data_IF_106122284262
#
_entry.id   IF_106122284262
#
_cell.length_a   1.000
_cell.length_b   1.000
_cell.length_c   1.000
_cell.angle_alpha   90.00
_cell.angle_beta   90.00
_cell.angle_gamma   90.00
#
_symmetry.space_group_name_H-M   'P 1'
#
loop_
_entity.id
_entity.type
_entity.pdbx_description
1 polymer ?
#
# COMPACT_ATOMS: atom_id res chain seq x y z
N UNK A 1 20.89 -25.26 -2.96
CA UNK A 1 19.93 -24.87 -3.91
C UNK A 1 19.53 -23.49 -3.80
N UNK A 2 20.63 -23.11 -4.94
CA UNK A 2 20.40 -21.44 -5.41
C UNK A 2 19.28 -20.85 -5.69
N UNK A 3 18.29 -20.05 -5.40
CA UNK A 3 16.93 -19.58 -5.58
C UNK A 3 17.64 -18.17 -6.46
N UNK A 4 17.76 -18.63 -8.18
CA UNK A 4 17.89 -17.35 -8.73
C UNK A 4 16.90 -16.14 -8.66
N UNK A 5 17.21 -15.34 -7.91
CA UNK A 5 17.09 -13.93 -7.79
C UNK A 5 17.12 -13.10 -9.21
N UNK A 6 16.20 -13.68 -10.23
CA UNK A 6 15.79 -12.89 -11.64
C UNK A 6 15.64 -11.02 -11.42
N UNK A 7 17.12 -10.40 -11.41
CA UNK A 7 17.00 -9.27 -11.60
C UNK A 7 16.41 -9.14 -13.00
N UNK A 8 14.86 -8.05 -12.04
CA UNK A 8 14.60 -7.58 -13.19
C UNK A 8 14.92 -6.44 -13.79
N UNK A 9 16.41 -6.32 -14.25
CA UNK A 9 16.45 -5.14 -15.22
C UNK A 9 15.65 -4.71 -16.24
N UNK A 10 14.59 -4.07 -15.80
CA UNK A 10 13.43 -3.05 -16.82
C UNK A 10 14.01 -3.15 -17.99
N UNK A 11 13.98 -3.68 -19.43
CA UNK A 11 14.74 -3.07 -20.51
C UNK A 11 14.03 -1.63 -20.49
N UNK A 12 14.70 -0.79 -20.32
CA UNK A 12 14.01 0.79 -19.77
C UNK A 12 14.00 1.54 -21.47
N UNK A 13 12.76 0.40 -22.34
CA UNK A 13 12.07 1.70 -23.11
C UNK A 13 11.71 2.92 -22.92
N UNK A 14 11.27 3.55 -24.02
CA UNK A 14 10.80 4.78 -23.36
C UNK A 14 9.08 4.46 -23.65
N UNK A 15 8.73 4.56 -22.42
CA UNK A 15 7.42 3.66 -21.76
C UNK A 15 6.48 4.91 -21.52
N UNK A 16 5.26 5.23 -21.99
CA UNK A 16 4.65 6.34 -21.67
C UNK A 16 3.96 6.24 -20.48
N UNK A 17 4.12 5.47 -19.98
CA UNK A 17 3.49 5.41 -18.21
C UNK A 17 3.88 4.20 -17.67
N UNK A 18 4.58 4.57 -16.51
CA UNK A 18 4.74 3.25 -15.24
C UNK A 18 4.71 3.77 -14.12
N UNK A 19 3.93 2.74 -12.92
CA UNK A 19 3.53 3.85 -11.95
C UNK A 19 4.42 2.46 -10.69
N UNK A 20 5.24 2.94 -10.15
CA UNK A 20 5.39 2.39 -8.72
C UNK A 20 4.81 2.55 -7.13
N UNK A 21 4.67 2.09 -6.47
CA UNK A 21 3.96 2.32 -5.10
C UNK A 21 4.44 1.09 -4.41
N UNK A 22 4.96 1.42 -2.84
CA UNK A 22 4.84 0.70 -1.73
C UNK A 22 3.76 1.48 -0.99
N UNK A 23 3.25 0.56 0.17
CA UNK A 23 1.80 1.28 0.96
C UNK A 23 2.58 0.15 2.12
N UNK A 24 2.78 0.71 3.21
CA UNK A 24 2.77 0.61 4.65
C UNK A 24 1.66 1.01 5.17
N UNK A 25 1.59 0.38 6.20
CA UNK A 25 0.38 0.63 7.57
C UNK A 25 0.94 -0.21 8.47
N UNK A 26 0.74 0.48 10.13
CA UNK A 26 1.05 -0.11 10.94
C UNK A 26 -0.02 0.37 12.13
N UNK A 27 -1.10 -0.25 12.81
CA UNK A 27 -2.31 -0.26 13.49
C UNK A 27 -1.58 -0.90 15.04
N UNK A 28 -1.76 0.07 16.00
CA UNK A 28 -1.42 -0.10 17.30
C UNK A 28 -2.62 -0.51 17.84
N UNK A 29 -2.51 -1.36 19.47
CA UNK A 29 -3.45 -1.55 19.89
C UNK A 29 -4.49 -0.60 20.67
N UNK A 30 -4.24 0.50 20.28
CA UNK A 30 -5.60 1.60 20.80
C UNK A 30 -6.07 2.32 19.32
N UNK A 31 -5.69 1.52 18.49
CA UNK A 31 -6.29 1.99 17.12
C UNK A 31 -6.07 2.95 16.14
N UNK A 32 -4.50 3.80 16.80
CA UNK A 32 -3.67 4.10 16.11
C UNK A 32 -3.12 3.80 15.10
N UNK A 33 -3.65 4.45 13.89
CA UNK A 33 -3.34 4.22 12.48
C UNK A 33 -2.24 4.49 12.07
N UNK A 34 -0.57 4.34 11.52
CA UNK A 34 0.18 4.79 10.83
C UNK A 34 -0.36 4.37 9.47
N UNK A 35 -0.19 5.26 7.95
CA UNK A 35 -0.09 4.88 6.87
C UNK A 35 0.93 5.65 6.00
N UNK A 36 2.01 5.05 5.72
CA UNK A 36 3.06 5.45 4.58
C UNK A 36 3.29 4.72 3.29
N UNK A 37 3.35 6.19 2.37
CA UNK A 37 3.05 5.54 1.19
C UNK A 37 4.39 6.18 0.35
N UNK A 38 4.91 5.38 -0.88
CA UNK A 38 6.15 5.92 -1.45
C UNK A 38 5.74 5.55 -2.68
N UNK A 39 5.39 6.15 -3.42
CA UNK A 39 5.15 6.32 -4.87
C UNK A 39 6.13 7.26 -6.02
N UNK A 40 6.05 6.32 -6.96
CA UNK A 40 7.26 7.09 -8.03
C UNK A 40 6.27 6.27 -9.42
N UNK A 41 6.21 7.68 -10.02
CA UNK A 41 5.35 7.68 -11.48
C UNK A 41 6.35 8.50 -12.48
N UNK A 42 6.31 7.79 -13.89
CA UNK A 42 6.95 7.94 -15.02
C UNK A 42 5.74 8.50 -16.04
N UNK A 43 5.42 9.19 -16.59
CA UNK A 43 4.60 9.76 -17.24
C UNK A 43 4.65 10.77 -17.99
N UNK A 44 4.79 10.46 -19.99
CA UNK A 44 5.33 11.21 -21.22
C UNK A 44 6.40 12.20 -20.57
N UNK A 45 8.04 11.25 -20.35
CA UNK A 45 8.96 12.20 -19.75
C UNK A 45 8.84 12.77 -18.88
N UNK A 46 7.75 13.22 -18.02
CA UNK A 46 7.94 13.50 -16.86
C UNK A 46 7.95 12.41 -15.47
N UNK A 47 9.18 12.65 -14.58
CA UNK A 47 9.51 11.98 -13.44
C UNK A 47 8.92 12.39 -12.18
N UNK A 48 8.50 11.91 -11.10
CA UNK A 48 7.72 12.50 -9.59
C UNK A 48 8.03 11.07 -9.08
N UNK A 49 8.65 11.49 -7.59
CA UNK A 49 8.72 10.46 -6.81
C UNK A 49 8.06 11.18 -5.33
N UNK A 50 7.30 10.56 -4.61
CA UNK A 50 7.12 11.07 -3.97
C UNK A 50 6.46 10.08 -1.90
N UNK A 51 7.03 10.73 -1.09
CA UNK A 51 6.56 10.09 0.20
C UNK A 51 5.62 10.49 0.82
N UNK A 52 4.34 10.22 1.29
CA UNK A 52 2.89 10.21 2.43
C UNK A 52 3.43 9.64 3.42
N UNK A 53 2.62 10.22 4.99
CA UNK A 53 3.01 9.50 5.66
C UNK A 53 1.58 10.13 6.45
N UNK A 54 0.54 9.07 6.79
CA UNK A 54 -0.39 9.85 7.83
C UNK A 54 -0.43 9.00 8.93
N UNK A 55 -0.81 9.94 10.28
CA UNK A 55 -0.86 8.96 11.87
C UNK A 55 -2.43 9.44 12.21
N UNK A 56 -3.28 8.75 11.97
CA UNK A 56 -4.66 8.73 12.43
C UNK A 56 -4.91 7.97 14.22
N UNK A 57 -5.08 9.15 15.20
CA UNK A 57 -5.21 8.95 16.10
C UNK A 57 -6.76 8.57 16.51
N UNK A 58 -6.32 8.04 17.69
CA UNK A 58 -8.17 7.08 18.24
C UNK A 58 -9.35 8.27 18.42
N UNK A 59 -8.80 9.63 19.09
CA UNK A 59 -9.70 10.86 18.86
C UNK A 59 -10.02 11.53 17.44
N UNK A 60 -9.43 10.99 16.69
CA UNK A 60 -9.85 11.25 15.23
C UNK A 60 -8.42 12.35 14.58
N UNK A 61 -8.03 13.08 14.97
CA UNK A 61 -6.51 13.54 14.66
C UNK A 61 -6.37 13.10 13.58
N UNK A 62 -5.58 13.76 12.52
CA UNK A 62 -4.59 13.18 11.47
C UNK A 62 -3.31 14.20 11.72
N UNK A 63 -2.45 13.66 11.48
CA UNK A 63 -0.94 14.09 11.64
C UNK A 63 -0.69 13.73 10.48
N UNK A 64 -0.05 14.63 9.12
CA UNK A 64 0.23 14.49 7.95
C UNK A 64 1.52 14.67 7.81
N UNK A 65 2.60 13.94 7.14
CA UNK A 65 3.68 14.23 6.16
C UNK A 65 3.73 14.49 4.75
N UNK A 66 4.09 15.01 4.08
CA UNK A 66 4.69 14.35 2.52
C UNK A 66 6.14 15.61 2.24
N UNK A 67 6.76 14.60 1.32
CA UNK A 67 7.97 15.30 0.76
C UNK A 67 8.26 14.42 -0.48
N UNK A 68 9.12 15.61 -1.39
CA UNK A 68 9.64 15.10 -2.88
C UNK A 68 10.59 14.06 -2.53
N UNK A 69 10.72 12.99 -2.80
CA UNK A 69 12.17 12.07 -2.52
C UNK A 69 13.06 11.97 -3.44
N UNK A 70 13.04 12.70 -4.87
CA UNK A 70 13.97 12.42 -6.13
C UNK A 70 13.51 11.26 -6.97
N UNK A 71 15.26 10.51 -6.98
CA UNK A 71 15.22 9.36 -7.21
C UNK A 71 15.13 8.53 -5.99
N UNK A 72 14.17 7.17 -6.52
CA UNK A 72 14.22 5.84 -5.60
C UNK A 72 15.55 4.83 -5.89
N UNK A 73 16.42 4.66 -5.76
CA UNK A 73 17.66 3.86 -5.97
C UNK A 73 17.27 2.63 -5.02
N UNK A 74 17.71 1.33 -6.03
CA UNK A 74 18.04 -0.06 -5.33
C UNK A 74 19.11 -0.15 -4.31
N UNK A 75 19.04 -0.33 -2.90
CA UNK A 75 20.23 -0.42 -2.00
C UNK A 75 20.10 -1.61 -0.92
N UNK A 76 20.84 -2.39 -1.14
CA UNK A 76 21.11 -3.74 0.05
C UNK A 76 19.90 -4.30 -0.48
N UNK A 77 18.43 -5.12 -1.02
CA UNK A 77 17.97 -5.54 -1.12
C UNK A 77 16.50 -4.35 -0.63
N UNK A 78 16.65 -3.14 -0.58
CA UNK A 78 16.06 -2.52 0.11
C UNK A 78 15.79 -1.06 -1.64
N UNK A 79 15.40 0.24 -0.90
CA UNK A 79 15.05 1.40 -1.53
C UNK A 79 15.70 2.52 -0.67
N UNK A 80 16.89 3.20 -1.21
CA UNK A 80 17.06 4.61 -0.53
C UNK A 80 16.43 5.67 -1.63
N UNK A 81 15.73 6.59 -0.67
CA UNK A 81 15.32 8.04 -1.34
C UNK A 81 15.78 8.82 -0.42
N UNK A 82 15.75 10.35 -1.33
CA UNK A 82 15.92 11.59 -0.64
C UNK A 82 14.85 11.67 0.52
N UNK A 83 15.45 12.07 1.81
CA UNK A 83 14.88 11.65 3.13
C UNK A 83 14.34 10.28 3.67
N UNK A 84 15.15 8.99 3.43
CA UNK A 84 14.60 8.20 3.68
C UNK A 84 15.19 6.56 2.50
N UNK A 85 14.87 5.59 3.50
CA UNK A 85 15.46 4.34 3.55
C UNK A 85 14.15 3.29 3.52
N UNK A 86 13.98 2.46 2.33
CA UNK A 86 12.85 1.16 3.10
C UNK A 86 13.49 -0.23 2.72
N UNK A 87 13.96 -0.64 3.84
CA UNK A 87 15.23 -1.87 4.08
C UNK A 87 13.96 -3.00 3.70
N UNK A 88 14.44 -4.22 3.87
CA UNK A 88 13.62 -5.68 4.19
C UNK A 88 12.94 -5.38 5.50
N UNK A 89 13.41 -5.11 6.51
CA UNK A 89 12.98 -5.39 7.89
C UNK A 89 12.53 -3.63 8.37
N UNK A 90 13.15 -2.42 7.37
CA UNK A 90 13.13 -1.20 8.27
C UNK A 90 12.57 -0.13 7.22
N UNK A 91 11.83 0.56 8.03
CA UNK A 91 11.43 1.74 7.46
C UNK A 91 12.11 3.22 8.03
N UNK A 92 12.94 4.15 7.48
CA UNK A 92 12.90 5.45 8.07
C UNK A 92 12.90 6.34 7.25
N UNK A 93 12.00 7.40 7.53
CA UNK A 93 11.63 8.21 6.90
C UNK A 93 11.87 9.93 7.75
N UNK A 94 11.85 10.96 7.11
CA UNK A 94 11.80 12.13 7.52
C UNK A 94 10.65 13.18 6.58
N UNK A 95 9.84 13.85 7.11
CA UNK A 95 9.49 15.07 6.67
C UNK A 95 9.39 16.42 6.78
N UNK A 96 9.06 17.02 6.69
CA UNK A 96 8.41 18.72 7.32
C UNK A 96 8.07 18.38 8.82
N UNK A 97 7.03 17.47 8.74
CA UNK A 97 5.96 17.69 9.68
C UNK A 97 5.66 16.36 10.49
N UNK A 98 5.72 15.07 9.94
CA UNK A 98 6.35 13.62 10.19
C UNK A 98 7.28 13.27 9.95
N UNK A 99 8.14 12.27 10.79
CA UNK A 99 8.98 11.53 10.89
C UNK A 99 9.01 9.83 11.44
N UNK A 100 9.76 8.79 10.60
CA UNK A 100 9.79 7.70 11.71
C UNK A 100 10.82 6.60 11.47
N UNK A 101 10.79 6.21 12.79
CA UNK A 101 11.84 5.44 12.23
C UNK A 101 11.29 3.54 12.88
N UNK A 102 11.15 2.93 11.99
CA UNK A 102 10.38 1.51 11.94
C UNK A 102 11.22 0.31 11.70
N UNK A 103 10.84 -1.03 12.92
CA UNK A 103 11.20 -1.83 12.45
C UNK A 103 10.23 -3.22 12.49
N UNK A 104 9.98 -3.83 11.13
CA UNK A 104 9.33 -4.81 11.08
C UNK A 104 9.86 -5.89 10.94
N UNK A 105 9.32 -6.76 12.05
CA UNK A 105 9.99 -8.54 11.94
C UNK A 105 8.97 -9.37 11.62
N UNK A 106 8.45 -9.76 10.54
CA UNK A 106 8.12 -10.34 9.30
C UNK A 106 6.94 -11.37 9.75
N UNK A 107 6.09 -11.86 10.34
CA UNK A 107 5.89 -12.99 10.90
C UNK A 107 5.66 -14.62 9.86
N UNK A 108 5.56 -13.99 8.72
CA UNK A 108 5.28 -14.92 7.62
C UNK A 108 6.00 -14.57 6.56
N UNK A 109 6.42 -15.47 5.14
CA UNK A 109 6.72 -15.19 3.99
C UNK A 109 6.22 -14.11 3.10
N UNK A 110 6.73 -13.37 2.18
CA UNK A 110 5.81 -12.68 1.21
C UNK A 110 5.06 -13.50 0.83
N UNK A 111 3.62 -12.78 -0.06
CA UNK A 111 2.44 -13.57 -0.57
C UNK A 111 2.38 -12.66 -2.04
N UNK A 112 1.90 -13.77 -2.97
CA UNK A 112 1.56 -13.10 -4.05
C UNK A 112 0.12 -13.66 -4.44
N UNK A 113 -1.01 -12.45 -4.33
CA UNK A 113 -2.21 -13.21 -4.48
C UNK A 113 -2.73 -13.63 -5.72
N UNK A 114 -1.92 -13.38 -6.41
CA UNK A 114 -1.75 -13.47 -8.13
C UNK A 114 -0.48 -12.67 -8.54
N UNK A 115 -0.15 -12.93 -10.02
CA UNK A 115 1.21 -12.83 -10.51
C UNK A 115 1.59 -13.48 -11.90
N UNK A 116 1.48 -12.57 -13.19
CA UNK A 116 0.89 -10.69 -12.96
C UNK A 116 -0.75 -10.89 -12.38
N UNK A 117 -1.24 -9.45 -11.80
CA UNK A 117 -2.68 -9.59 -11.40
C UNK A 117 -3.55 -9.71 -12.83
N UNK A 118 -3.12 -8.39 -13.52
CA UNK A 118 -3.62 -8.22 -14.51
C UNK A 118 -2.49 -8.17 -15.93
N UNK A 119 -3.08 -7.97 -16.98
CA UNK A 119 -1.93 -8.57 -18.57
C UNK A 119 -2.56 -7.60 -19.15
N UNK A 120 -1.64 -6.96 -20.61
CA UNK A 120 -2.45 -6.85 -21.88
C UNK A 120 -1.52 -6.16 -22.61
N UNK A 121 -0.82 -7.68 -23.44
CA UNK A 121 0.02 -7.70 -24.31
C UNK A 121 1.25 -7.75 -23.39
N UNK A 122 2.19 -7.17 -23.43
CA UNK A 122 3.81 -6.39 -22.77
C UNK A 122 3.17 -5.96 -21.35
N UNK A 123 2.48 -5.49 -21.26
CA UNK A 123 1.99 -4.42 -20.16
C UNK A 123 1.29 -5.20 -19.26
N UNK A 124 1.57 -5.41 -17.71
CA UNK A 124 0.93 -6.17 -16.67
C UNK A 124 0.73 -4.93 -15.13
N UNK A 125 -0.15 -5.38 -14.22
CA UNK A 125 -0.31 -5.09 -13.24
C UNK A 125 0.14 -5.83 -12.42
N UNK A 126 1.27 -5.86 -11.28
CA UNK A 126 2.06 -6.36 -10.58
C UNK A 126 1.78 -6.28 -8.77
N UNK A 127 1.30 -7.07 -8.15
CA UNK A 127 0.89 -6.84 -6.58
C UNK A 127 1.42 -7.59 -6.08
N UNK A 128 2.41 -7.38 -4.93
CA UNK A 128 3.02 -8.27 -4.24
C UNK A 128 2.97 -8.05 -3.08
N UNK A 129 2.50 -9.17 -1.98
CA UNK A 129 2.11 -8.60 -0.40
C UNK A 129 3.98 -9.00 0.15
N UNK A 130 4.52 -7.91 0.39
CA UNK A 130 6.05 -8.44 1.15
C UNK A 130 6.00 -8.68 2.16
N UNK A 131 5.20 -8.09 2.66
CA UNK A 131 5.21 -8.03 4.56
C UNK A 131 3.33 -8.72 4.55
N UNK A 132 2.86 -9.81 5.00
CA UNK A 132 1.40 -9.82 4.70
C UNK A 132 1.32 -9.46 6.43
N UNK A 133 1.99 -9.44 7.29
CA UNK A 133 1.91 -9.62 8.92
C UNK A 133 3.28 -9.31 9.35
N UNK A 134 3.66 -8.30 10.46
CA UNK A 134 4.85 -8.14 10.85
C UNK A 134 4.56 -7.31 12.62
N UNK A 135 5.48 -7.95 12.84
CA UNK A 135 5.38 -7.32 14.24
C UNK A 135 6.53 -5.87 14.10
N UNK A 136 5.83 -4.61 14.61
CA UNK A 136 6.33 -3.03 14.31
C UNK A 136 6.77 -2.95 15.93
N UNK A 137 7.81 -2.30 15.80
CA UNK A 137 8.87 -1.46 16.75
C UNK A 137 9.25 -0.09 16.50
N UNK A 138 9.06 0.98 17.17
CA UNK A 138 10.49 2.18 16.50
C UNK A 138 9.51 3.70 17.30
N UNK A 139 10.16 4.30 16.39
CA UNK A 139 9.39 5.83 16.99
C UNK A 139 8.81 6.92 16.04
N UNK A 140 7.39 7.30 15.93
CA UNK A 140 7.24 8.98 15.02
C UNK A 140 7.57 9.85 15.82
N UNK A 141 7.81 10.79 15.12
CA UNK A 141 7.90 12.43 15.58
C UNK A 141 7.42 13.51 14.75
N UNK A 142 6.79 14.63 15.64
CA UNK A 142 5.85 15.65 14.52
C UNK A 142 6.01 16.92 15.70
N UNK A 143 5.82 17.41 15.23
CA UNK A 143 6.36 19.46 15.78
C UNK A 143 5.88 19.42 17.67
N UNK A 144 4.40 18.62 17.50
CA UNK A 144 3.21 18.73 18.62
C UNK A 144 3.37 17.43 19.50
N UNK A 145 4.98 16.15 19.06
CA UNK A 145 4.73 15.03 19.39
C UNK A 145 5.24 14.02 19.42
N UNK A 146 6.02 13.13 20.31
CA UNK A 146 6.73 11.82 19.64
C UNK A 146 5.37 10.83 19.90
N UNK A 147 5.54 9.28 19.33
CA UNK A 147 5.21 8.21 19.85
C UNK A 147 6.20 7.11 19.73
N UNK A 148 6.03 6.51 20.44
CA UNK A 148 6.63 4.87 20.33
C UNK A 148 5.69 3.88 19.76
N UNK A 149 5.82 3.05 18.93
CA UNK A 149 5.46 2.35 17.82
C UNK A 149 5.36 1.00 18.34
N UNK A 150 4.45 0.09 18.91
CA UNK A 150 4.09 -1.21 18.83
C UNK A 150 3.14 -1.77 18.36
N UNK A 151 2.86 -2.37 17.30
CA UNK A 151 1.98 -2.56 17.01
C UNK A 151 2.08 -3.68 15.89
N UNK A 152 0.70 -3.97 14.80
CA UNK A 152 0.60 -4.88 13.60
C UNK A 152 1.22 -4.78 12.29
N UNK A 153 1.56 -4.26 11.82
CA UNK A 153 2.27 -3.96 10.57
C UNK A 153 2.08 -4.69 9.07
N UNK A 154 2.03 -4.00 7.92
CA UNK A 154 2.05 -4.59 6.71
C UNK A 154 2.68 -3.93 5.32
N UNK A 155 3.56 -4.48 4.59
CA UNK A 155 3.83 -4.23 3.42
C UNK A 155 3.14 -4.70 2.12
N UNK A 156 3.15 -3.47 1.00
CA UNK A 156 2.91 -4.45 -0.46
C UNK A 156 3.74 -3.21 -1.26
N UNK A 157 3.67 -4.12 -2.41
CA UNK A 157 4.21 -3.46 -3.97
C UNK A 157 3.31 -3.73 -4.74
N UNK A 158 3.44 -2.36 -5.68
CA UNK A 158 2.61 -2.55 -6.35
C UNK A 158 3.38 -1.85 -7.81
N UNK A 159 3.10 -2.33 -9.04
CA UNK A 159 3.76 -1.88 -10.41
C UNK A 159 2.68 -1.86 -11.34
N UNK A 160 2.60 -0.84 -12.35
CA UNK A 160 2.02 -0.97 -13.08
C UNK A 160 2.53 0.06 -14.21
N UNK A 161 2.51 -0.61 -15.54
CA UNK A 161 2.59 -0.16 -16.57
C UNK A 161 1.83 -0.25 -18.05
N UNK A 162 0.61 -0.81 -17.52
CA UNK A 162 -0.26 -0.03 -17.98
C UNK A 162 -1.33 1.07 -18.10
N UNK A 163 -1.97 1.75 -19.16
CA UNK A 163 -2.10 3.31 -19.02
C UNK A 163 -3.52 3.25 -18.19
N UNK A 164 -3.58 4.37 -17.34
CA UNK A 164 -5.02 4.30 -16.39
C UNK A 164 -6.38 4.02 -17.27
N UNK A 165 -6.24 4.79 -18.33
CA UNK A 165 -7.26 4.17 -19.07
C UNK A 165 -7.49 2.88 -19.96
N UNK A 166 -6.45 2.37 -19.79
CA UNK A 166 -6.79 0.57 -20.48
C UNK A 166 -7.00 -0.47 -19.21
N UNK A 167 -7.15 0.05 -18.00
CA UNK A 167 -7.24 -0.78 -16.71
C UNK A 167 -8.51 -0.80 -16.89
N UNK A 168 -8.85 -2.33 -17.25
CA UNK A 168 -10.42 -2.97 -17.45
C UNK A 168 -11.09 -3.11 -16.02
N UNK A 169 -11.26 -2.44 -14.97
CA UNK A 169 -11.24 -2.63 -13.58
C UNK A 169 -12.06 -1.43 -13.07
N UNK A 170 -13.40 -1.78 -12.55
CA UNK A 170 -14.71 -1.38 -12.25
C UNK A 170 -14.57 -1.25 -10.71
N UNK A 171 -13.98 -2.11 -9.79
CA UNK A 171 -14.03 -2.12 -8.52
C UNK A 171 -12.91 -2.97 -8.28
N UNK A 172 -12.45 -2.17 -7.15
CA UNK A 172 -11.07 -3.00 -6.00
C UNK A 172 -11.56 -2.87 -5.10
N UNK A 173 -11.95 -4.40 -3.84
CA UNK A 173 -12.11 -4.30 -2.90
C UNK A 173 -10.48 -4.57 -2.14
N UNK A 174 -9.62 -4.62 -1.24
CA UNK A 174 -8.81 -4.82 -0.67
C UNK A 174 -8.98 -4.54 0.74
N UNK A 175 -8.37 -5.69 1.33
CA UNK A 175 -8.13 -5.27 2.99
C UNK A 175 -7.42 -6.16 3.65
N UNK A 176 -6.73 -6.07 5.12
CA UNK A 176 -6.33 -6.88 5.76
C UNK A 176 -6.74 -6.68 7.14
N UNK A 177 -6.50 -7.62 8.20
CA UNK A 177 -7.17 -7.87 9.19
C UNK A 177 -6.02 -9.04 9.95
N UNK A 178 -5.85 -8.59 11.20
CA UNK A 178 -4.95 -9.60 12.06
C UNK A 178 -5.99 -9.17 13.61
N UNK A 179 -5.53 -10.63 14.37
CA UNK A 179 -5.91 -10.25 16.00
C UNK A 179 -5.43 -11.75 16.47
N UNK A 180 -4.62 -11.47 17.58
CA UNK A 180 -3.97 -12.31 18.26
C UNK A 180 -2.84 -12.72 17.52
N UNK A 181 -2.34 -14.35 17.25
CA UNK A 181 -1.40 -14.87 16.36
C UNK A 181 -2.47 -14.53 14.95
N UNK A 182 -3.56 -14.64 14.24
CA UNK A 182 -3.99 -14.85 13.08
C UNK A 182 -3.92 -13.23 12.36
N UNK A 183 -3.37 -13.27 11.26
CA UNK A 183 -3.77 -12.00 10.40
C UNK A 183 -4.12 -13.24 8.73
N UNK A 184 -4.95 -12.28 7.67
CA UNK A 184 -5.28 -12.50 6.90
C UNK A 184 -5.15 -11.15 5.67
N UNK A 185 -5.15 -11.19 4.41
CA UNK A 185 -5.27 -10.31 3.63
C UNK A 185 -6.44 -11.02 2.48
N UNK A 186 -7.30 -9.94 1.55
CA UNK A 186 -7.87 -10.41 0.88
C UNK A 186 -8.27 -9.28 -0.13
N UNK A 187 -8.47 -9.88 -1.19
CA UNK A 187 -8.82 -8.86 -2.81
C UNK A 187 -9.69 -9.49 -3.44
N UNK A 188 -10.80 -8.63 -3.87
CA UNK A 188 -11.59 -8.67 -4.70
C UNK A 188 -11.42 -7.95 -5.80
N UNK A 189 -10.96 -8.20 -7.44
CA UNK A 189 -10.93 -7.01 -8.06
C UNK A 189 -12.08 -7.57 -9.50
N UNK A 190 -13.13 -6.35 -9.59
CA UNK A 190 -14.34 -6.32 -10.70
C UNK A 190 -13.71 -5.98 -11.96
N UNK A 191 -13.96 -6.89 -13.20
CA UNK A 191 -13.61 -5.72 -14.29
C UNK A 191 -14.72 -6.48 -14.79
N UNK A 192 -14.68 -6.11 -16.14
CA UNK A 192 -16.15 -5.85 -17.08
C UNK A 192 -16.59 -7.12 -17.75
N UNK A 193 -15.63 -8.69 -17.45
CA UNK A 193 -15.91 -9.80 -17.66
C UNK A 193 -15.95 -10.78 -16.88
N UNK A 194 -14.87 -10.24 -15.65
CA UNK A 194 -14.85 -11.04 -14.65
C UNK A 194 -14.50 -10.39 -13.03
N UNK A 195 -14.28 -11.27 -12.41
CA UNK A 195 -13.66 -10.70 -10.91
C UNK A 195 -12.72 -11.60 -10.88
N UNK A 196 -11.79 -11.49 -9.87
CA UNK A 196 -10.96 -11.79 -9.83
C UNK A 196 -10.41 -11.62 -8.30
N UNK A 197 -10.12 -13.04 -7.46
CA UNK A 197 -10.04 -12.69 -5.84
C UNK A 197 -8.96 -13.64 -5.86
N UNK A 198 -8.17 -13.29 -4.41
CA UNK A 198 -7.08 -13.84 -3.86
C UNK A 198 -7.01 -13.15 -2.38
N UNK A 199 -7.34 -14.62 -1.35
CA UNK A 199 -7.38 -14.56 -0.12
C UNK A 199 -5.84 -15.16 0.33
N UNK A 200 -4.82 -14.83 1.46
CA UNK A 200 -3.90 -15.39 2.16
C UNK A 200 -4.52 -15.05 3.65
N UNK A 201 -3.98 -16.40 4.15
CA UNK A 201 -4.35 -16.55 5.80
C UNK A 201 -2.88 -17.12 6.20
N UNK A 202 -2.37 -16.36 7.30
CA UNK A 202 -1.60 -17.21 8.52
C UNK A 202 -0.17 -17.63 7.34
N UNK A 203 0.14 -16.99 6.28
CA UNK A 203 1.27 -17.64 5.53
C UNK A 203 0.60 -18.97 4.49
N UNK A 204 -0.53 -19.39 4.04
CA UNK A 204 -1.40 -19.69 3.14
C UNK A 204 -2.07 -19.27 2.35
N UNK A 205 -2.24 -19.03 1.09
CA UNK A 205 -3.18 -18.69 0.23
C UNK A 205 -4.30 -19.70 -0.08
N UNK A 206 -4.81 -18.97 0.36
CA UNK A 206 -6.62 -19.48 0.37
C UNK A 206 -7.32 -19.17 -0.76
N UNK A 207 -8.22 -20.60 -1.93
CA UNK A 207 -8.85 -20.10 -2.70
C UNK A 207 -10.42 -19.31 -2.65
N UNK A 208 -10.66 -19.32 -1.64
CA UNK A 208 -12.22 -18.87 -1.32
C UNK A 208 -12.41 -18.52 0.07
N UNK A 209 -11.52 -17.57 1.03
CA UNK A 209 -11.82 -16.96 2.45
C UNK A 209 -12.92 -15.56 1.90
N UNK A 210 -13.60 -15.97 3.37
CA UNK A 210 -14.66 -14.38 3.30
C UNK A 210 -13.95 -13.44 4.54
N UNK A 211 -13.93 -12.41 3.81
CA UNK A 211 -13.27 -11.27 4.94
C UNK A 211 -13.77 -12.10 6.04
N UNK A 212 -13.21 -11.33 7.22
CA UNK A 212 -13.36 -11.69 8.68
C UNK A 212 -14.66 -10.79 9.48
N UNK A 213 -15.14 -10.79 9.76
CA UNK A 213 -16.42 -10.20 10.59
C UNK A 213 -15.73 -8.70 11.01
N UNK A 214 -16.33 -7.89 10.52
CA UNK A 214 -15.93 -6.83 10.70
C UNK A 214 -16.67 -5.52 11.20
N UNK A 215 -16.56 -4.88 12.44
CA UNK A 215 -17.36 -3.84 13.75
C UNK A 215 -16.76 -2.50 13.87
N UNK A 216 -17.84 -1.75 13.98
CA UNK A 216 -17.20 -0.26 14.89
C UNK A 216 -16.78 0.43 13.37
N UNK A 217 -16.66 0.19 12.04
CA UNK A 217 -16.36 0.86 10.81
C UNK A 217 -15.91 2.34 11.31
N UNK A 218 -14.88 3.10 11.10
CA UNK A 218 -14.37 3.98 10.72
C UNK A 218 -14.03 4.65 9.61
N UNK A 219 -14.61 5.45 8.67
CA UNK A 219 -13.96 6.07 7.57
C UNK A 219 -12.60 6.97 8.32
N UNK A 220 -11.43 6.22 7.45
CA UNK A 220 -10.47 7.30 7.46
C UNK A 220 -9.15 8.02 6.35
N UNK A 221 -10.19 7.86 5.34
CA UNK A 221 -10.37 8.19 3.76
C UNK A 221 -10.98 8.06 3.02
N UNK A 222 -11.29 9.38 2.25
CA UNK A 222 -12.46 9.50 1.54
C UNK A 222 -12.07 10.45 -0.05
N UNK A 223 -11.19 9.96 -1.43
CA UNK A 223 -10.63 10.38 -2.30
C UNK A 223 -10.84 10.42 -3.13
N UNK A 224 -10.55 10.90 -4.35
CA UNK A 224 -10.41 10.19 -6.07
C UNK A 224 -9.11 9.89 -5.76
N UNK A 225 -8.66 8.61 -6.29
CA UNK A 225 -7.13 7.96 -5.92
C UNK A 225 -6.17 8.94 -6.82
N UNK A 226 -6.49 9.56 -7.31
CA UNK A 226 -5.59 11.00 -8.36
C UNK A 226 -5.49 12.31 -7.14
N UNK A 227 -5.99 12.07 -6.02
CA UNK A 227 -5.83 13.47 -5.19
C UNK A 227 -5.05 12.62 -4.23
N UNK A 228 -4.75 11.85 -4.06
CA UNK A 228 -3.70 11.04 -2.88
C UNK A 228 -2.45 11.73 -3.15
N UNK A 229 -2.30 11.97 -2.02
CA UNK A 229 -0.83 13.12 -1.50
C UNK A 229 0.24 12.53 -2.15
N UNK A 230 0.51 11.14 -2.44
CA UNK A 230 1.71 10.56 -2.45
C UNK A 230 1.45 10.48 -4.62
N UNK A 231 0.89 10.81 -5.27
CA UNK A 231 0.50 11.12 -6.45
C UNK A 231 0.61 12.43 -6.66
N UNK A 232 -0.54 13.36 -6.41
CA UNK A 232 0.15 15.12 -6.53
C UNK A 232 0.45 15.37 -8.08
N UNK A 233 -0.18 14.98 -8.82
CA UNK A 233 -0.16 15.07 -10.20
C UNK A 233 0.13 16.46 -10.96
N UNK A 234 -0.03 17.41 -9.96
CA UNK A 234 -0.14 18.85 -10.58
C UNK A 234 -1.16 19.23 -11.56
N UNK A 235 -1.09 20.03 -12.64
CA UNK A 235 -1.71 20.29 -13.80
C UNK A 235 -2.19 19.16 -14.76
N UNK A 236 -1.88 17.99 -14.71
CA UNK A 236 -1.95 17.16 -15.04
C UNK A 236 -3.05 15.95 -14.15
N UNK A 237 -3.77 16.43 -13.21
CA UNK A 237 -4.57 15.22 -12.16
C UNK A 237 -6.03 15.52 -13.22
N UNK A 238 -6.77 16.73 -13.63
CA UNK A 238 -7.61 16.73 -14.46
C UNK A 238 -7.42 15.73 -15.50
N UNK A 239 -6.56 15.96 -16.39
CA UNK A 239 -6.60 14.59 -17.38
C UNK A 239 -6.48 12.97 -16.88
N UNK A 240 -5.70 12.91 -16.21
CA UNK A 240 -5.06 11.57 -15.59
C UNK A 240 -6.64 10.91 -14.96
N UNK A 241 -7.19 12.14 -13.88
CA UNK A 241 -8.39 11.62 -13.78
C UNK A 241 -9.24 11.18 -14.51
N UNK A 242 -9.54 12.14 -16.04
CA UNK A 242 -10.38 11.51 -16.70
C UNK A 242 -9.93 10.67 -17.24
N UNK A 243 -8.78 10.38 -17.63
CA UNK A 243 -8.60 8.98 -18.55
C UNK A 243 -8.40 7.57 -17.78
N UNK A 244 -7.79 7.72 -16.26
CA UNK A 244 -8.50 7.15 -14.91
C UNK A 244 -9.45 6.00 -15.32
N UNK A 245 -10.68 7.10 -15.65
CA UNK A 245 -12.30 6.76 -15.44
C UNK A 245 -12.68 7.40 -13.52
N UNK A 246 -11.78 8.27 -13.19
CA UNK A 246 -11.95 9.22 -12.18
C UNK A 246 -12.20 7.86 -11.03
N UNK A 247 -11.30 7.26 -10.27
CA UNK A 247 -11.29 6.52 -9.53
C UNK A 247 -11.73 7.04 -8.52
N UNK A 248 -12.47 7.01 -7.68
CA UNK A 248 -12.64 6.85 -5.85
C UNK A 248 -12.67 6.13 -4.86
N UNK A 249 -11.67 6.44 -3.88
CA UNK A 249 -11.77 5.44 -3.17
C UNK A 249 -12.38 6.13 -1.70
N UNK A 250 -12.88 4.84 -0.81
CA UNK A 250 -13.29 4.92 0.26
C UNK A 250 -12.02 3.81 1.35
N UNK A 251 -11.54 4.45 2.55
CA UNK A 251 -10.99 3.28 3.25
C UNK A 251 -11.40 3.25 4.64
N UNK A 252 -11.89 2.58 5.23
CA UNK A 252 -11.75 2.28 6.46
C UNK A 252 -11.05 1.78 7.36
N UNK A 253 -10.94 1.69 8.74
CA UNK A 253 -10.40 1.33 9.95
C UNK A 253 -11.67 0.50 10.72
N UNK A 254 -11.30 -0.83 10.89
CA UNK A 254 -12.27 -1.52 11.64
C UNK A 254 -12.27 -2.29 12.71
N UNK A 255 -12.67 -2.84 13.82
CA UNK A 255 -12.31 -3.97 14.67
C UNK A 255 -12.57 -5.29 14.22
N UNK A 256 -11.66 -6.32 13.79
CA UNK A 256 -11.65 -7.28 13.34
C UNK A 256 -12.05 -8.87 14.49
N UNK A 257 -12.70 -10.26 13.79
CA UNK A 257 -12.77 -10.91 14.80
C UNK A 257 -11.61 -12.28 13.76
N UNK A 258 -10.94 -12.53 13.98
CA UNK A 258 -10.17 -13.62 13.71
C UNK A 258 -9.80 -15.07 14.82
N UNK A 259 -10.09 -15.77 14.53
CA UNK A 259 -9.80 -17.12 15.19
C UNK A 259 -9.82 -17.13 16.95
N UNK A 260 -11.42 -16.75 16.90
CA UNK A 260 -11.57 -16.20 18.25
C UNK A 260 -10.83 -15.14 18.72
N UNK A 261 -9.95 -13.92 18.40
CA UNK A 261 -9.36 -12.94 18.92
C UNK A 261 -10.01 -12.34 17.99
N UNK A 262 -10.00 -10.68 19.01
CA UNK A 262 -10.12 -9.44 18.50
C UNK A 262 -9.28 -8.69 18.42
N UNK A 263 -9.65 -8.11 16.78
CA UNK A 263 -7.64 -7.25 16.81
C UNK A 263 -8.65 -5.92 15.76
N UNK A 264 -7.96 -5.45 14.69
CA UNK A 264 -7.85 -4.74 13.70
C UNK A 264 -7.84 -5.04 11.90
N UNK A 265 -8.65 -4.05 11.36
CA UNK A 265 -8.38 -4.24 10.04
C UNK A 265 -8.36 -3.32 9.28
N UNK A 266 -7.87 -2.80 7.98
CA UNK A 266 -7.86 -1.60 7.08
C UNK A 266 -8.72 -2.53 6.14
N UNK A 267 -9.52 -1.58 5.20
CA UNK A 267 -9.77 -2.30 4.07
C UNK A 267 -10.12 -1.12 3.90
N UNK A 268 -10.34 -1.46 1.93
CA UNK A 268 -10.56 -0.40 0.84
C UNK A 268 -11.65 -0.82 -0.09
N UNK A 269 -12.45 0.09 -0.71
CA UNK A 269 -13.29 -0.04 -1.82
C UNK A 269 -12.54 1.78 -2.71
N UNK A 270 -12.00 0.42 -3.93
CA UNK A 270 -12.29 1.98 -5.06
C UNK A 270 -13.22 1.03 -5.88
N UNK A 271 -13.92 2.48 -6.70
CA UNK A 271 -14.68 2.15 -7.72
C UNK A 271 -14.24 3.38 -9.31
N UNK A 272 -14.74 2.70 -10.10
CA UNK A 272 -14.26 3.33 -11.48
C UNK A 272 -15.38 3.95 -11.83
N UNK A 273 -15.55 5.17 -12.81
CA UNK A 273 -16.92 5.14 -13.33
C UNK A 273 -16.85 5.02 -14.84
#
# INVERSE_FOLDING_TARGET
MTSSQAEVTTTLGREPFFLEKWYLDTILDDGTLLIVLLGHLRALGLRRARLSAELHLPDGRVVRGDASVGAIVPEGGGRRFHHGQLGETELVWRTSTLSGELRLISRHTSARLRDPLLTDGKRQLRWIVEVPDADVEGELRWSAGRLAVAGRGYRDYLAVDLLPWRLPIRELRWGRAFAGDHACCWMRLGTHDAALEGTWADGHMESRMAPPPLHEERVIQQAHVADIAALRIGALRSVLRRLAGDPYQTRWLAQASLGGARGWAVHELVRWR
#
